data_IF_435412183554
#
_entry.id   IF_435412183554
#
_cell.length_a   1.000
_cell.length_b   1.000
_cell.length_c   1.000
_cell.angle_alpha   90.00
_cell.angle_beta   90.00
_cell.angle_gamma   90.00
#
_symmetry.space_group_name_H-M   'P 1'
#
loop_
_entity.id
_entity.type
_entity.pdbx_description
1 polymer ?
#
# COMPACT_ATOMS: atom_id res chain seq x y z
N UNK A 1 30.88 -15.65 9.36
CA UNK A 1 31.01 -14.33 9.72
C UNK A 1 29.67 -13.57 10.16
N UNK A 2 29.32 -13.34 11.22
CA UNK A 2 27.73 -13.14 11.99
C UNK A 2 28.32 -11.42 11.35
N UNK A 3 27.28 -10.78 10.58
CA UNK A 3 27.35 -9.68 10.41
C UNK A 3 26.22 -8.95 11.00
N UNK A 4 26.74 -8.08 12.59
CA UNK A 4 25.57 -8.03 13.53
C UNK A 4 25.31 -6.41 13.08
N UNK A 5 24.08 -6.33 11.94
CA UNK A 5 23.62 -5.14 11.76
C UNK A 5 22.77 -4.42 12.58
N UNK A 6 23.51 -3.47 12.96
CA UNK A 6 23.28 -2.38 14.15
C UNK A 6 21.65 -2.38 13.41
N UNK A 7 20.81 -2.50 14.67
CA UNK A 7 19.71 -1.50 14.18
C UNK A 7 19.38 -0.08 14.58
N UNK A 8 19.59 0.41 13.22
CA UNK A 8 19.79 2.01 12.77
C UNK A 8 18.25 2.85 13.46
N UNK A 9 17.61 3.54 13.99
CA UNK A 9 16.68 3.84 14.68
C UNK A 9 15.91 4.35 13.61
N UNK A 10 15.14 3.19 13.01
CA UNK A 10 14.96 3.37 11.27
C UNK A 10 13.49 3.29 11.84
N UNK A 11 12.97 5.11 12.23
CA UNK A 11 11.80 5.54 12.23
C UNK A 11 11.29 6.28 10.90
N UNK A 12 10.60 5.56 9.89
CA UNK A 12 10.59 6.23 8.43
C UNK A 12 10.30 8.23 8.93
N UNK A 13 11.44 8.86 8.45
CA UNK A 13 11.42 10.57 8.21
C UNK A 13 10.02 10.67 6.59
N UNK A 14 8.78 11.84 7.03
CA UNK A 14 8.63 11.94 6.01
C UNK A 14 8.82 13.77 5.91
N UNK A 15 9.10 14.00 4.69
CA UNK A 15 8.95 15.31 4.63
C UNK A 15 8.20 15.60 3.43
N UNK A 16 7.36 17.02 3.09
CA UNK A 16 6.25 17.46 2.44
C UNK A 16 6.99 18.49 1.41
N UNK A 17 7.06 18.43 -0.13
CA UNK A 17 7.61 19.38 -1.14
C UNK A 17 5.87 19.92 -1.31
N UNK A 18 5.78 21.30 -0.61
CA UNK A 18 5.17 22.16 -0.83
C UNK A 18 4.79 22.85 -2.65
N UNK A 19 6.24 22.51 -3.27
CA UNK A 19 5.89 23.19 -4.68
C UNK A 19 5.52 21.84 -5.78
N UNK A 20 5.64 20.50 -4.91
CA UNK A 20 4.84 19.51 -6.22
C UNK A 20 3.73 19.13 -5.60
N UNK A 21 3.48 19.22 -4.11
CA UNK A 21 2.36 18.53 -3.38
C UNK A 21 2.65 16.73 -3.44
N UNK A 22 3.54 16.79 -2.75
CA UNK A 22 4.10 15.38 -2.66
C UNK A 22 4.99 15.25 -0.92
N UNK A 23 4.48 13.96 -0.79
CA UNK A 23 5.44 13.63 -0.04
C UNK A 23 6.42 12.47 -0.12
N UNK A 24 8.18 12.63 0.51
CA UNK A 24 9.01 11.95 0.27
C UNK A 24 9.15 10.93 1.61
N UNK A 25 8.88 10.00 1.42
CA UNK A 25 9.60 8.94 2.64
C UNK A 25 10.71 8.77 2.85
N UNK A 26 11.57 8.65 3.40
CA UNK A 26 12.91 8.19 3.54
C UNK A 26 12.60 7.07 4.42
N UNK A 27 13.27 5.54 4.40
CA UNK A 27 12.86 4.56 4.92
C UNK A 27 13.93 3.01 5.16
N UNK A 28 14.90 2.98 5.90
CA UNK A 28 16.25 2.02 5.55
C UNK A 28 16.91 2.70 3.98
N UNK A 29 17.80 4.09 4.07
CA UNK A 29 18.01 4.35 2.83
C UNK A 29 17.44 4.82 1.57
N UNK A 30 15.73 4.23 1.37
CA UNK A 30 14.76 4.04 0.38
C UNK A 30 14.28 5.21 0.22
N UNK A 31 13.90 6.37 -0.33
CA UNK A 31 13.39 7.33 -0.91
C UNK A 31 11.94 6.68 -1.41
N UNK A 32 10.57 6.90 -1.10
CA UNK A 32 9.42 6.53 -1.58
C UNK A 32 8.87 8.06 -1.90
N UNK A 33 8.43 8.05 -3.04
CA UNK A 33 7.54 9.18 -3.65
C UNK A 33 6.33 9.07 -2.98
N UNK A 34 5.41 9.82 -2.69
CA UNK A 34 4.14 9.47 -2.11
C UNK A 34 3.02 10.87 -2.46
N UNK A 35 1.80 10.44 -3.42
CA UNK A 35 1.12 11.76 -3.70
C UNK A 35 -0.36 11.09 -2.89
N UNK A 36 -0.85 12.08 -2.24
CA UNK A 36 -1.62 11.83 -1.79
C UNK A 36 -3.12 12.99 -2.32
N UNK A 37 -4.10 11.99 -2.82
CA UNK A 37 -5.07 12.70 -3.97
C UNK A 37 -6.76 12.15 -3.76
N UNK A 38 -7.79 13.18 -4.15
CA UNK A 38 -8.61 12.20 -4.27
C UNK A 38 -9.31 12.55 -5.35
N UNK A 39 -8.30 12.88 -6.45
CA UNK A 39 -8.34 12.80 -7.98
C UNK A 39 -7.38 12.14 -8.32
N UNK A 40 -8.02 11.38 -9.63
CA UNK A 40 -7.11 9.93 -10.53
C UNK A 40 -6.00 10.69 -11.07
N UNK A 41 -4.81 9.66 -10.96
CA UNK A 41 -3.45 9.97 -11.82
C UNK A 41 -3.30 8.89 -13.02
N UNK A 42 -1.94 9.07 -13.68
CA UNK A 42 -1.71 8.85 -14.98
C UNK A 42 -0.63 7.66 -14.34
N UNK A 43 -0.77 6.38 -14.23
CA UNK A 43 0.21 5.23 -14.19
C UNK A 43 1.08 5.27 -15.55
N UNK A 44 2.47 5.08 -15.22
CA UNK A 44 3.29 4.49 -16.48
C UNK A 44 3.41 3.01 -17.19
N UNK A 45 4.15 2.99 -17.96
CA UNK A 45 4.78 1.38 -18.49
C UNK A 45 4.84 0.50 -17.69
N UNK A 46 4.72 0.54 -15.92
CA UNK A 46 5.31 -0.67 -15.71
C UNK A 46 4.09 -1.73 -15.09
N UNK A 47 4.13 -3.09 -15.40
CA UNK A 47 3.05 -3.95 -15.34
C UNK A 47 2.30 -4.42 -13.83
N UNK A 48 3.35 -4.20 -12.93
CA UNK A 48 2.93 -4.81 -11.67
C UNK A 48 2.99 -3.74 -10.68
N UNK A 49 1.69 -3.57 -9.87
CA UNK A 49 0.99 -2.43 -9.19
C UNK A 49 0.82 -3.31 -7.67
N UNK A 50 1.40 -2.31 -6.77
CA UNK A 50 0.98 -2.88 -5.23
C UNK A 50 -0.11 -2.18 -5.11
N UNK A 51 -1.30 -3.53 -4.42
CA UNK A 51 -2.46 -2.76 -4.07
C UNK A 51 -2.71 -2.80 -2.50
N UNK A 52 -3.39 -2.12 -1.77
CA UNK A 52 -4.13 -1.85 -0.70
C UNK A 52 -5.11 -1.19 -0.13
N UNK A 53 -5.92 -1.29 0.93
CA UNK A 53 -6.70 -1.13 1.01
C UNK A 53 -6.98 -0.75 2.52
N UNK A 54 -7.64 0.70 2.91
CA UNK A 54 -7.98 0.80 4.16
C UNK A 54 -9.65 0.80 4.09
N UNK A 55 -9.86 -0.01 5.26
CA UNK A 55 -11.53 0.31 5.60
C UNK A 55 -12.31 1.03 6.55
N UNK A 56 -13.47 1.70 6.65
CA UNK A 56 -14.00 2.32 7.29
C UNK A 56 -15.37 1.44 7.66
N UNK A 57 -16.02 1.09 9.35
CA UNK A 57 -17.03 0.59 9.73
C UNK A 57 -18.27 1.62 8.79
N UNK A 58 -19.33 1.44 7.91
CA UNK A 58 -20.44 2.52 7.84
C UNK A 58 -21.41 1.75 8.41
N UNK A 59 -21.98 0.51 8.79
CA UNK A 59 -23.19 0.15 9.62
C UNK A 59 -22.37 -1.12 10.30
N UNK A 60 -23.01 -1.53 11.30
CA UNK A 60 -22.94 -2.73 12.36
C UNK A 60 -22.13 -4.19 11.24
N UNK A 61 -22.31 -4.27 9.68
CA UNK A 61 -21.70 -5.67 9.32
C UNK A 61 -21.28 -4.73 8.12
N UNK A 62 -21.67 -3.73 7.56
CA UNK A 62 -21.01 -3.44 6.41
C UNK A 62 -19.55 -2.39 6.60
N UNK A 63 -19.25 -2.37 5.64
CA UNK A 63 -17.33 -1.73 5.65
C UNK A 63 -17.59 -1.40 4.19
N UNK A 64 -16.53 -0.10 4.21
CA UNK A 64 -16.75 1.11 2.59
C UNK A 64 -15.06 0.99 2.75
N UNK A 65 -14.69 0.69 1.70
CA UNK A 65 -13.13 1.20 1.80
C UNK A 65 -13.38 2.58 1.18
N UNK A 66 -11.78 3.16 2.80
CA UNK A 66 -11.93 4.50 2.71
C UNK A 66 -10.92 5.20 2.22
N UNK A 67 -9.54 4.19 2.24
CA UNK A 67 -8.63 4.64 1.15
C UNK A 67 -7.90 3.62 0.26
N UNK A 68 -7.36 3.81 -0.28
CA UNK A 68 -6.86 2.96 -1.45
C UNK A 68 -5.36 3.26 -1.59
N UNK A 69 -4.21 2.49 -1.68
CA UNK A 69 -2.94 2.62 -1.75
C UNK A 69 -2.48 1.70 -3.26
N UNK A 70 -2.32 2.66 -3.93
CA UNK A 70 -1.14 1.91 -5.31
C UNK A 70 0.31 2.53 -5.64
N UNK A 71 1.20 1.39 -5.43
CA UNK A 71 2.31 1.72 -5.14
C UNK A 71 3.23 0.86 -6.50
N UNK A 72 3.49 1.90 -7.34
CA UNK A 72 4.71 1.01 -8.62
C UNK A 72 5.85 1.40 -8.44
N UNK A 73 7.10 0.55 -8.31
CA UNK A 73 8.22 0.87 -7.62
C UNK A 73 8.55 1.46 -6.14
N UNK A 74 8.94 2.80 -6.71
CA UNK A 74 9.02 3.88 -5.23
C UNK A 74 7.99 5.10 -5.18
N UNK A 75 7.03 4.79 -5.95
CA UNK A 75 6.34 5.83 -6.42
C UNK A 75 4.84 5.03 -5.47
N UNK A 76 4.05 5.76 -4.54
CA UNK A 76 2.66 5.21 -3.98
C UNK A 76 1.75 6.26 -3.78
N UNK A 77 0.71 6.32 -4.35
CA UNK A 77 -0.64 7.17 -4.73
C UNK A 77 -1.22 6.83 -3.41
N UNK A 78 -1.57 7.34 -2.97
CA UNK A 78 -3.14 7.64 -1.71
C UNK A 78 -4.43 8.18 -2.01
N UNK A 79 -5.03 7.39 -1.91
CA UNK A 79 -6.21 7.98 -2.91
C UNK A 79 -7.75 7.89 -1.93
N UNK A 80 -7.91 8.79 -1.39
CA UNK A 80 -8.67 9.02 -0.38
C UNK A 80 -10.39 8.93 -0.48
N UNK A 81 -10.85 7.68 -1.39
CA UNK A 81 -12.12 7.64 -1.42
C UNK A 81 -13.27 7.71 -1.01
N UNK A 82 -13.03 7.54 0.42
CA UNK A 82 -14.39 8.15 1.33
C UNK A 82 -14.89 9.73 1.41
N UNK A 83 -13.87 10.58 0.70
CA UNK A 83 -14.37 11.79 -0.12
C UNK A 83 -14.73 11.86 -1.27
N UNK A 84 -14.49 11.00 -2.19
CA UNK A 84 -14.96 10.95 -3.68
C UNK A 84 -16.60 10.81 -3.14
N UNK A 85 -17.22 11.73 -4.31
CA UNK A 85 -18.61 10.78 -4.88
C UNK A 85 -18.83 9.77 -5.31
N UNK A 86 -18.04 9.32 -6.48
CA UNK A 86 -17.96 8.77 -7.03
C UNK A 86 -16.27 8.61 -7.33
N UNK A 87 -16.31 6.95 -7.70
CA UNK A 87 -15.28 6.65 -8.52
C UNK A 87 -14.74 7.23 -9.22
N UNK A 88 -13.97 7.78 -10.09
CA UNK A 88 -13.58 8.24 -11.17
C UNK A 88 -13.53 7.08 -12.14
N UNK A 89 -13.91 7.36 -13.57
CA UNK A 89 -14.26 6.02 -14.67
C UNK A 89 -12.57 5.89 -14.80
N UNK A 90 -11.70 7.05 -15.10
CA UNK A 90 -9.97 6.53 -15.36
C UNK A 90 -9.94 5.76 -14.68
N UNK A 91 -10.24 5.46 -12.98
CA UNK A 91 -9.20 4.57 -11.59
C UNK A 91 -9.95 3.45 -11.99
N UNK A 92 -11.43 3.52 -12.65
CA UNK A 92 -11.96 1.93 -12.92
C UNK A 92 -11.54 1.66 -13.99
N UNK A 93 -10.95 2.46 -14.81
CA UNK A 93 -10.56 1.57 -16.19
C UNK A 93 -9.10 1.36 -16.14
N UNK A 94 -8.42 1.78 -15.20
CA UNK A 94 -6.72 1.55 -15.13
C UNK A 94 -6.90 0.14 -14.04
N UNK A 95 -7.86 -0.31 -12.90
CA UNK A 95 -8.19 -1.16 -12.12
C UNK A 95 -8.47 -2.46 -13.22
N UNK A 96 -9.15 -2.10 -14.08
CA UNK A 96 -9.97 -3.02 -14.87
C UNK A 96 -8.80 -3.26 -15.85
N UNK A 97 -7.60 -2.84 -16.52
CA UNK A 97 -6.62 -2.88 -17.25
C UNK A 97 -6.12 -4.12 -17.57
N UNK A 98 -6.14 -5.06 -18.36
CA UNK A 98 -5.56 -6.18 -18.29
C UNK A 98 -3.96 -6.04 -18.85
N UNK A 99 -3.45 -4.94 -18.62
CA UNK A 99 -2.00 -4.33 -18.86
C UNK A 99 -1.05 -4.70 -17.28
N UNK A 100 -1.84 -4.43 -16.20
CA UNK A 100 -1.27 -4.13 -15.19
C UNK A 100 -1.80 -5.86 -14.32
N UNK A 101 -0.83 -6.06 -13.40
CA UNK A 101 -1.19 -6.91 -12.59
C UNK A 101 -1.30 -6.37 -11.02
N UNK A 102 -2.29 -6.40 -10.57
CA UNK A 102 -2.29 -6.11 -9.02
C UNK A 102 -1.71 -6.92 -8.18
N UNK A 103 -0.62 -6.25 -6.91
CA UNK A 103 -0.57 -7.41 -6.28
C UNK A 103 -0.72 -7.05 -4.64
N UNK A 104 -0.75 -7.70 -4.06
CA UNK A 104 -0.85 -7.42 -2.51
C UNK A 104 -1.28 -8.54 -1.50
N UNK A 105 -1.55 -8.65 -0.31
CA UNK A 105 -1.65 -9.42 0.54
C UNK A 105 -2.91 -9.92 0.86
N UNK A 106 -3.52 -11.23 0.54
CA UNK A 106 -4.97 -11.53 -0.09
C UNK A 106 -5.70 -10.87 -1.25
N UNK A 107 -7.03 -11.41 -1.05
CA UNK A 107 -7.57 -11.08 -2.95
C UNK A 107 -8.91 -9.88 -2.37
N UNK A 108 -9.28 -9.82 -1.40
CA UNK A 108 -10.64 -8.51 -1.17
C UNK A 108 -9.87 -7.40 -0.61
N UNK A 109 -10.38 -6.70 -1.40
CA UNK A 109 -10.10 -5.43 -1.48
C UNK A 109 -11.23 -4.04 -1.63
N UNK A 110 -12.56 -5.02 -1.91
CA UNK A 110 -14.30 -4.12 -1.97
C UNK A 110 -13.79 -3.13 -2.89
N UNK A 111 -13.27 -3.62 -3.90
CA UNK A 111 -13.03 -3.31 -5.30
C UNK A 111 -12.94 -3.80 -6.23
N UNK A 112 -14.00 -3.56 -7.63
CA UNK A 112 -13.46 -4.38 -8.89
C UNK A 112 -12.45 -4.10 -9.48
N UNK A 113 -11.72 -5.21 -10.04
CA UNK A 113 -10.51 -5.41 -10.59
C UNK A 113 -10.10 -6.26 -11.09
N UNK A 114 -9.35 -6.19 -12.37
CA UNK A 114 -9.15 -7.75 -13.54
C UNK A 114 -8.58 -8.38 -12.48
N UNK A 115 -7.44 -8.48 -12.25
CA UNK A 115 -6.55 -9.84 -11.93
C UNK A 115 -5.67 -8.99 -10.77
N UNK A 116 -5.52 -10.28 -9.41
CA UNK A 116 -5.06 -9.85 -8.83
C UNK A 116 -4.18 -11.06 -8.34
N UNK A 117 -2.79 -10.75 -7.56
CA UNK A 117 -2.03 -11.89 -7.28
C UNK A 117 -2.15 -11.74 -5.87
N UNK A 118 -2.19 -13.04 -5.15
CA UNK A 118 -1.78 -12.70 -3.71
C UNK A 118 -0.17 -13.17 -3.25
N UNK A 119 0.04 -12.21 -3.10
CA UNK A 119 2.02 -12.31 -2.66
C UNK A 119 2.35 -13.21 -1.51
N UNK A 120 1.22 -13.61 -0.97
CA UNK A 120 1.64 -14.11 0.58
C UNK A 120 1.41 -15.96 0.03
N UNK A 121 0.94 -16.30 -1.12
CA UNK A 121 0.13 -17.36 -1.44
C UNK A 121 1.13 -17.62 -2.52
N UNK A 122 1.83 -16.76 -3.08
CA UNK A 122 3.06 -17.14 -4.53
C UNK A 122 4.63 -17.18 -3.59
N UNK A 123 4.90 -16.98 -2.06
CA UNK A 123 6.04 -16.27 -1.53
C UNK A 123 6.05 -17.58 -0.57
N UNK A 124 5.16 -18.21 0.04
CA UNK A 124 4.64 -19.49 0.70
C UNK A 124 5.10 -20.50 -0.28
N UNK A 125 4.51 -20.69 -1.82
CA UNK A 125 4.87 -21.43 -2.66
C UNK A 125 6.12 -21.65 -2.93
N UNK A 126 7.07 -20.43 -2.95
CA UNK A 126 8.54 -20.51 -4.18
C UNK A 126 9.34 -20.31 -2.55
N UNK A 127 9.00 -19.89 -1.52
CA UNK A 127 9.79 -20.36 0.04
C UNK A 127 9.28 -20.99 0.86
N UNK A 128 8.91 -22.11 1.06
CA UNK A 128 7.70 -22.68 1.59
C UNK A 128 8.60 -22.91 3.38
N UNK A 129 10.04 -23.03 3.17
CA UNK A 129 10.64 -23.26 4.46
C UNK A 129 11.29 -21.97 5.06
N UNK A 130 10.93 -20.30 4.39
CA UNK A 130 11.51 -19.48 4.55
C UNK A 130 10.20 -18.33 5.14
N UNK A 131 8.97 -18.92 4.87
CA UNK A 131 8.15 -17.81 4.80
C UNK A 131 7.13 -19.12 5.80
N UNK A 132 7.06 -17.82 7.63
CA UNK A 132 6.49 -18.22 8.42
C UNK A 132 4.87 -18.14 8.57
N UNK A 133 5.22 -16.53 7.85
CA UNK A 133 3.17 -16.43 8.03
C UNK A 133 3.03 -15.18 6.84
N UNK A 134 1.68 -15.24 6.50
CA UNK A 134 1.37 -14.89 5.30
C UNK A 134 1.26 -13.19 5.45
N UNK A 135 0.44 -12.92 6.46
CA UNK A 135 0.76 -11.17 6.47
C UNK A 135 1.67 -10.54 5.90
N UNK A 136 1.87 -9.25 5.14
CA UNK A 136 2.55 -8.66 4.45
C UNK A 136 3.94 -8.19 5.22
N UNK A 137 4.10 -7.73 6.99
CA UNK A 137 4.95 -7.31 7.28
C UNK A 137 6.08 -8.58 8.00
N UNK A 138 5.40 -9.62 7.92
CA UNK A 138 6.40 -10.91 7.95
C UNK A 138 7.12 -11.15 6.87
N UNK A 139 6.12 -10.98 5.54
CA UNK A 139 6.72 -11.31 3.94
C UNK A 139 7.97 -10.47 3.75
N UNK A 140 7.60 -8.83 4.46
CA UNK A 140 8.89 -7.73 4.26
C UNK A 140 10.18 -7.88 4.64
N UNK A 141 9.58 -8.66 6.50
CA UNK A 141 10.75 -8.88 7.21
C UNK A 141 11.40 -10.34 6.72
N UNK A 142 10.87 -11.01 6.41
CA UNK A 142 11.42 -12.43 5.89
C UNK A 142 12.53 -12.47 4.66
N UNK A 143 11.52 -11.62 3.43
CA UNK A 143 12.39 -11.73 2.19
C UNK A 143 12.90 -10.47 2.08
N UNK A 144 12.88 -9.60 2.51
CA UNK A 144 13.57 -7.95 1.96
C UNK A 144 14.17 -7.50 3.20
N UNK A 145 13.69 -7.90 4.56
CA UNK A 145 14.77 -8.07 5.73
C UNK A 145 14.41 -6.22 6.24
N UNK A 146 12.99 -5.87 6.09
CA UNK A 146 12.35 -4.82 6.19
C UNK A 146 11.46 -4.92 7.81
N UNK A 147 12.10 -4.06 8.37
CA UNK A 147 10.97 -4.56 9.73
C UNK A 147 9.88 -3.09 10.08
N UNK A 148 8.48 -3.36 9.16
CA UNK A 148 7.44 -2.63 9.56
C UNK A 148 6.75 -2.77 10.56
N UNK A 149 7.08 -1.77 11.60
CA UNK A 149 6.29 -1.22 12.73
C UNK A 149 5.01 -1.33 12.48
N UNK A 150 3.99 -1.96 12.55
CA UNK A 150 2.71 -1.55 12.89
C UNK A 150 1.92 -0.86 14.29
N UNK A 151 2.25 0.37 14.23
CA UNK A 151 1.49 0.87 15.14
C UNK A 151 -0.10 0.50 15.09
N UNK A 152 -0.66 -0.33 16.20
CA UNK A 152 -1.90 -0.39 16.53
C UNK A 152 -3.21 0.60 16.47
N UNK A 153 -2.23 1.91 17.37
CA UNK A 153 -2.95 3.25 17.02
C UNK A 153 -3.33 3.91 16.11
N UNK A 154 -2.24 3.59 15.00
CA UNK A 154 -2.31 3.66 13.86
C UNK A 154 -3.00 3.32 12.48
N UNK A 155 -3.28 1.78 12.63
CA UNK A 155 -4.10 0.91 11.88
C UNK A 155 -5.58 0.74 12.35
N UNK A 156 -6.02 1.27 13.62
CA UNK A 156 -7.24 1.88 14.30
C UNK A 156 -7.47 3.23 13.87
N UNK A 157 -7.16 3.84 12.92
CA UNK A 157 -7.56 5.86 13.09
C UNK A 157 -8.62 5.86 12.16
N UNK A 158 -9.39 7.01 12.43
CA UNK A 158 -10.53 7.37 11.47
C UNK A 158 -9.97 8.24 10.38
N UNK A 159 -9.90 6.90 9.28
CA UNK A 159 -9.54 6.91 7.75
C UNK A 159 -10.36 7.62 7.17
N UNK A 160 -11.32 8.81 8.13
CA UNK A 160 -12.20 9.45 7.21
C UNK A 160 -11.54 10.94 7.42
N UNK A 161 -10.39 10.82 7.79
CA UNK A 161 -9.59 12.38 7.89
C UNK A 161 -9.38 12.90 6.95
N UNK A 162 -9.22 14.30 6.25
CA UNK A 162 -8.30 14.33 4.96
C UNK A 162 -7.34 14.48 5.41
N UNK A 163 -7.03 15.02 6.47
CA UNK A 163 -4.97 15.05 6.83
C UNK A 163 -4.92 13.69 7.20
N UNK A 164 -4.22 12.42 7.05
CA UNK A 164 -3.62 11.39 7.12
C UNK A 164 -2.63 12.23 8.10
N UNK A 165 -2.71 11.79 9.15
CA UNK A 165 -1.69 11.99 10.30
C UNK A 165 -0.66 10.80 11.01
#
# INVERSE_FOLDING_TARGET
MAMTMTASNNNPTVFFNPTTSKYLVFYDGLTIETIITYKGSIAGKQRVVGLDTEWIPVEKTKKKVAILQLCIENKCLIIQLFHMDNIPQSLRSFLMDSNFEFVGVGNDYGLEYNKGIDVSLLAKKKWPDQISFGAQKFLTKELVYLDMEKSKAVCAREWKSKELT
#
